data_IF_414267816916
#
_entry.id   IF_414267816916
#
_cell.length_a   1.000
_cell.length_b   1.000
_cell.length_c   1.000
_cell.angle_alpha   90.00
_cell.angle_beta   90.00
_cell.angle_gamma   90.00
#
_symmetry.space_group_name_H-M   'P 1'
#
loop_
_entity.id
_entity.type
_entity.pdbx_description
1 polymer ?
#
# COMPACT_ATOMS: atom_id res chain seq x y z
N UNK A 1 19.59 59.98 4.07
CA UNK A 1 18.17 59.50 3.44
C UNK A 1 18.45 58.60 2.56
N UNK A 2 19.72 58.01 2.18
CA UNK A 2 20.33 57.30 0.93
C UNK A 2 20.17 55.29 1.65
N UNK A 3 20.25 55.48 3.17
CA UNK A 3 20.57 54.03 3.96
C UNK A 3 18.94 53.79 4.31
N UNK A 4 18.45 54.52 4.40
CA UNK A 4 16.88 54.00 4.69
C UNK A 4 16.01 53.70 3.74
N UNK A 5 16.43 54.01 2.40
CA UNK A 5 15.57 53.67 1.08
C UNK A 5 15.92 52.40 0.59
N UNK A 6 17.49 51.68 1.09
CA UNK A 6 18.07 50.60 0.42
C UNK A 6 17.61 49.87 1.75
N UNK A 7 17.19 50.12 3.13
CA UNK A 7 16.80 49.11 3.48
C UNK A 7 15.31 48.64 3.89
N UNK A 8 14.39 49.56 3.30
CA UNK A 8 12.90 49.59 2.55
C UNK A 8 13.15 48.67 1.67
N UNK A 9 13.61 48.81 0.79
CA UNK A 9 13.68 48.08 -0.29
C UNK A 9 14.18 46.30 0.15
N UNK A 10 14.97 46.48 0.44
CA UNK A 10 15.99 45.57 0.65
C UNK A 10 15.11 44.72 1.84
N UNK A 11 13.93 44.99 2.22
CA UNK A 11 13.03 44.10 3.95
C UNK A 11 11.23 43.91 2.90
N UNK A 12 11.36 45.33 1.64
CA UNK A 12 10.09 44.52 1.05
C UNK A 12 10.40 43.24 0.23
N UNK A 13 11.51 43.18 -0.49
CA UNK A 13 12.07 42.03 -1.36
C UNK A 13 12.21 40.85 -0.64
N UNK A 14 12.83 40.84 0.60
CA UNK A 14 12.81 39.57 1.54
C UNK A 14 11.48 39.20 1.69
N UNK A 15 10.44 40.11 2.18
CA UNK A 15 9.13 39.31 2.42
C UNK A 15 8.37 39.24 1.17
N UNK A 16 8.68 40.14 0.16
CA UNK A 16 8.05 38.84 -1.23
C UNK A 16 8.30 37.81 -1.36
N UNK A 17 9.84 37.67 -1.16
CA UNK A 17 10.71 36.39 -1.76
C UNK A 17 9.66 35.21 -0.12
N UNK A 18 9.61 35.56 1.02
CA UNK A 18 9.07 34.71 2.22
C UNK A 18 8.02 34.16 1.67
N UNK A 19 6.75 34.83 1.05
CA UNK A 19 5.41 34.34 0.91
C UNK A 19 5.63 34.13 -0.35
N UNK A 20 6.30 34.29 -1.00
CA UNK A 20 6.51 33.72 -2.17
C UNK A 20 6.51 31.85 -1.67
N UNK A 21 7.85 31.66 -1.05
CA UNK A 21 8.21 30.37 -0.73
C UNK A 21 6.91 29.93 0.04
N UNK A 22 6.63 30.40 1.11
CA UNK A 22 5.40 30.21 1.85
C UNK A 22 4.30 29.81 0.67
N UNK A 23 3.96 30.15 0.01
CA UNK A 23 3.00 30.20 -0.99
C UNK A 23 3.20 28.79 -2.00
N UNK A 24 4.24 28.95 -2.64
CA UNK A 24 4.83 27.41 -3.21
C UNK A 24 4.71 26.13 -2.72
N UNK A 25 5.10 26.66 -1.28
CA UNK A 25 4.79 25.10 -0.47
C UNK A 25 3.79 25.00 -0.15
N UNK A 26 3.04 25.78 0.49
CA UNK A 26 1.53 25.31 0.79
C UNK A 26 0.64 24.58 -0.01
N UNK A 27 0.89 25.17 -1.80
CA UNK A 27 0.29 24.51 -2.86
C UNK A 27 1.36 23.36 -3.26
N UNK A 28 2.62 23.20 -2.85
CA UNK A 28 3.07 21.73 -2.99
C UNK A 28 2.60 20.66 -2.14
N UNK A 29 2.82 21.18 -0.76
CA UNK A 29 1.45 20.19 0.25
C UNK A 29 -0.06 19.99 -0.50
N UNK A 30 -0.60 20.64 -0.72
CA UNK A 30 -1.94 20.55 -1.07
C UNK A 30 -1.75 19.80 -2.22
N UNK A 31 -1.37 19.77 -3.12
CA UNK A 31 -1.23 18.78 -4.35
C UNK A 31 -0.95 17.32 -4.11
N UNK A 32 0.24 17.49 -3.12
CA UNK A 32 0.78 16.23 -2.83
C UNK A 32 0.00 15.25 -1.98
N UNK A 33 -1.00 15.97 -0.80
CA UNK A 33 -2.05 15.36 -0.19
C UNK A 33 -3.25 15.02 -0.83
N UNK A 34 -3.96 15.29 -1.87
CA UNK A 34 -4.64 15.55 -2.70
C UNK A 34 -4.47 14.09 -3.78
N UNK A 35 -3.49 13.89 -3.81
CA UNK A 35 -2.84 13.17 -4.96
C UNK A 35 -1.94 11.60 -4.28
N UNK A 36 -1.39 12.01 -2.99
CA UNK A 36 -0.61 11.03 -2.53
C UNK A 36 -1.17 9.92 -1.65
N UNK A 37 -2.15 9.51 -1.57
CA UNK A 37 -2.75 9.04 -0.32
C UNK A 37 -1.45 8.32 0.51
N UNK A 38 -1.48 9.02 1.62
CA UNK A 38 -0.61 8.68 2.46
C UNK A 38 -1.11 7.49 3.94
N UNK A 39 -0.29 6.71 4.26
CA UNK A 39 -1.44 5.35 5.52
C UNK A 39 -0.99 5.38 6.09
N UNK A 40 -1.40 5.28 7.55
CA UNK A 40 -0.70 4.44 8.37
C UNK A 40 -0.92 2.79 8.72
N UNK A 41 0.26 2.37 8.78
CA UNK A 41 -0.31 0.67 9.18
C UNK A 41 -0.09 0.39 10.30
N UNK A 42 -1.33 -0.67 10.70
CA UNK A 42 -2.34 -1.33 12.22
C UNK A 42 -1.87 -2.51 11.79
N UNK A 43 -1.65 -3.31 12.74
CA UNK A 43 -1.24 -4.20 12.65
C UNK A 43 -0.23 -5.17 12.35
N UNK A 44 -0.07 -6.49 12.28
CA UNK A 44 1.24 -7.37 12.24
C UNK A 44 0.61 -7.89 10.74
N UNK A 45 -0.37 -8.38 10.12
CA UNK A 45 -1.03 -8.91 8.92
C UNK A 45 0.27 -9.00 7.59
N UNK A 46 1.30 -7.97 7.39
CA UNK A 46 2.16 -7.60 7.00
C UNK A 46 3.31 -7.37 7.06
N UNK A 47 3.73 -8.54 8.48
CA UNK A 47 5.04 -8.74 8.81
C UNK A 47 5.58 -9.61 7.87
N UNK A 48 7.19 -9.74 7.81
CA UNK A 48 7.99 -8.68 8.15
C UNK A 48 7.86 -7.63 7.32
N UNK A 49 7.12 -7.46 6.00
CA UNK A 49 7.69 -6.49 4.62
C UNK A 49 6.98 -5.00 4.93
N UNK A 50 6.07 -4.87 5.77
CA UNK A 50 5.31 -3.79 6.51
C UNK A 50 5.17 -3.96 8.08
N UNK A 51 5.38 -3.18 9.38
CA UNK A 51 5.38 -3.43 10.72
C UNK A 51 4.19 -2.35 11.23
N UNK A 52 3.51 -2.64 12.43
CA UNK A 52 2.76 -2.15 13.07
C UNK A 52 3.17 0.00 13.44
N UNK A 53 2.42 0.66 13.00
CA UNK A 53 3.32 2.07 12.80
C UNK A 53 3.84 2.69 12.00
N UNK A 54 4.44 2.08 11.00
CA UNK A 54 4.62 2.57 9.65
C UNK A 54 4.04 3.34 9.27
N UNK A 55 4.52 4.59 8.06
CA UNK A 55 3.73 5.08 7.29
C UNK A 55 3.85 4.91 6.11
N UNK A 56 3.11 4.72 5.37
CA UNK A 56 3.30 4.25 3.53
C UNK A 56 2.48 5.38 2.53
N UNK A 57 3.56 5.46 1.67
CA UNK A 57 2.68 6.02 0.49
C UNK A 57 1.74 4.96 -0.75
N UNK A 58 1.12 5.42 -1.27
CA UNK A 58 0.54 4.67 -2.14
C UNK A 58 -0.14 5.53 -3.11
N UNK A 59 0.20 4.80 -4.49
CA UNK A 59 -0.33 5.47 -5.65
C UNK A 59 -1.36 5.11 -6.09
N UNK A 60 -2.47 5.54 -6.57
CA UNK A 60 -3.81 5.51 -7.25
C UNK A 60 -3.26 5.05 -8.57
N UNK A 61 -3.96 3.82 -9.21
CA UNK A 61 -3.47 2.56 -10.07
C UNK A 61 -4.92 1.65 -10.53
N UNK A 62 -5.17 1.70 -11.47
CA UNK A 62 -6.36 0.53 -11.89
C UNK A 62 -5.50 -0.33 -12.46
N UNK A 63 -4.20 -0.87 -12.43
CA UNK A 63 -3.51 -2.12 -12.93
C UNK A 63 -3.03 -2.11 -11.74
N UNK A 64 -3.32 -3.93 -11.16
CA UNK A 64 -2.41 -4.54 -10.25
C UNK A 64 -1.95 -5.88 -10.76
N UNK A 65 -0.59 -5.85 -10.55
CA UNK A 65 0.15 -7.11 -10.80
C UNK A 65 0.38 -8.21 -9.46
N UNK A 66 0.56 -9.36 -9.54
CA UNK A 66 1.32 -10.24 -8.74
C UNK A 66 2.18 -9.91 -8.14
N UNK A 67 2.03 -9.92 -6.59
CA UNK A 67 3.68 -9.47 -5.94
C UNK A 67 3.30 -7.78 -5.35
N UNK A 68 2.32 -7.25 -5.94
CA UNK A 68 2.24 -5.58 -5.43
C UNK A 68 1.33 -6.03 -3.89
N UNK A 69 1.73 -4.98 -3.68
CA UNK A 69 1.34 -4.56 -2.35
C UNK A 69 -0.21 -3.09 -2.22
N UNK A 70 -1.07 -3.76 -1.99
CA UNK A 70 -2.29 -2.79 -2.27
C UNK A 70 -3.03 -2.32 -0.94
N UNK A 71 -3.97 -1.36 -0.83
CA UNK A 71 -4.71 -0.67 0.37
C UNK A 71 -5.86 -0.85 -0.35
N UNK A 72 -7.04 -1.16 0.27
CA UNK A 72 -8.15 -1.25 -0.11
C UNK A 72 -9.30 -1.61 1.00
N UNK A 73 -10.54 -0.78 0.91
CA UNK A 73 -11.52 -0.47 1.59
C UNK A 73 -11.86 -1.90 2.12
N UNK A 74 -12.61 -2.21 3.33
CA UNK A 74 -12.90 -3.47 3.69
C UNK A 74 -14.05 -2.67 5.27
N UNK A 75 -15.22 -2.82 5.28
CA UNK A 75 -15.91 -2.98 6.27
C UNK A 75 -15.95 -1.51 6.96
N UNK A 76 -15.55 -0.17 6.22
CA UNK A 76 -15.59 1.03 7.19
C UNK A 76 -13.88 1.29 7.43
N UNK A 77 -12.79 0.24 6.95
CA UNK A 77 -11.51 0.17 7.10
C UNK A 77 -10.83 0.34 6.32
N UNK A 78 -9.48 0.72 5.69
CA UNK A 78 -8.57 0.11 4.85
C UNK A 78 -7.38 -1.33 5.46
N UNK A 79 -7.53 -2.05 4.67
CA UNK A 79 -6.79 -3.12 4.90
C UNK A 79 -5.74 -3.46 3.88
N UNK A 80 -4.41 -3.88 4.47
CA UNK A 80 -3.19 -4.07 3.25
C UNK A 80 -2.79 -5.32 3.44
N UNK A 81 -2.65 -5.87 2.08
CA UNK A 81 -2.37 -7.10 1.72
C UNK A 81 -1.60 -6.99 0.46
N UNK A 82 -0.82 -8.15 -0.23
CA UNK A 82 -0.13 -8.43 -0.87
C UNK A 82 -1.00 -9.09 -1.93
N UNK A 83 -1.13 -8.46 -3.10
CA UNK A 83 -1.29 -9.24 -4.77
C UNK A 83 -1.25 -11.02 -4.90
N UNK A 84 -2.03 -11.49 -5.32
CA UNK A 84 -1.13 -12.95 -5.55
C UNK A 84 -1.46 -13.27 -6.67
N UNK A 85 -2.87 -13.23 -7.12
CA UNK A 85 -3.16 -13.78 -8.46
C UNK A 85 -4.51 -12.17 -9.10
N UNK A 86 -4.72 -12.48 -10.46
CA UNK A 86 -5.59 -11.81 -11.02
C UNK A 86 -6.89 -12.40 -11.55
N UNK A 87 -7.76 -11.76 -11.94
CA UNK A 87 -8.98 -12.05 -12.62
C UNK A 87 -8.85 -13.35 -13.63
N UNK A 88 -9.49 -14.58 -13.37
CA UNK A 88 -9.84 -15.35 -13.92
C UNK A 88 -8.65 -16.73 -13.85
N UNK A 89 -7.35 -16.33 -12.90
CA UNK A 89 -6.62 -16.91 -12.42
C UNK A 89 -6.76 -18.21 -11.66
N UNK A 90 -6.47 -19.48 -11.48
CA UNK A 90 -6.45 -20.52 -10.54
C UNK A 90 -5.70 -20.22 -9.26
N UNK A 91 -6.50 -20.03 -8.36
CA UNK A 91 -5.12 -20.78 -6.95
C UNK A 91 -5.39 -21.73 -6.08
N UNK A 92 -4.28 -22.52 -6.07
CA UNK A 92 -4.17 -23.45 -4.94
C UNK A 92 -3.48 -23.25 -4.04
N UNK A 93 -4.07 -23.85 -2.46
CA UNK A 93 -2.33 -23.59 -1.34
C UNK A 93 -3.06 -24.65 -0.63
N UNK A 94 -1.32 -25.70 -0.39
CA UNK A 94 -1.57 -26.76 -0.22
C UNK A 94 -1.32 -26.98 1.75
N UNK A 95 -1.66 -28.09 1.86
CA UNK A 95 -1.88 -27.87 3.74
C UNK A 95 -0.42 -27.08 4.40
N UNK A 96 0.57 -27.16 3.77
CA UNK A 96 2.22 -26.63 4.41
C UNK A 96 2.12 -24.76 3.83
N UNK A 97 0.79 -25.01 3.26
CA UNK A 97 1.32 -23.25 2.69
C UNK A 97 1.39 -22.95 1.43
N UNK A 98 1.99 -23.86 0.67
CA UNK A 98 3.09 -23.71 -0.59
C UNK A 98 1.66 -22.80 -1.40
N UNK A 99 1.76 -21.90 -2.02
CA UNK A 99 0.87 -21.84 -3.40
C UNK A 99 1.06 -21.81 -4.58
N UNK A 100 0.05 -22.08 -5.38
CA UNK A 100 0.06 -22.40 -6.76
C UNK A 100 -0.88 -21.09 -7.35
N UNK A 101 -0.56 -20.56 -8.51
CA UNK A 101 -1.45 -19.81 -9.51
C UNK A 101 -1.19 -21.04 -10.61
N UNK A 102 -2.55 -21.20 -11.35
CA UNK A 102 -2.44 -21.25 -12.65
C UNK A 102 -1.68 -23.03 -12.69
N UNK A 103 -1.50 -23.75 -11.24
CA UNK A 103 -0.71 -25.13 -11.27
C UNK A 103 0.62 -24.50 -11.54
N UNK A 104 1.45 -23.63 -11.36
CA UNK A 104 2.53 -23.01 -10.98
C UNK A 104 2.72 -22.62 -9.72
N UNK A 105 4.25 -23.02 -9.05
CA UNK A 105 4.45 -23.29 -7.67
C UNK A 105 4.69 -21.57 -7.63
N UNK A 106 4.85 -21.02 -6.44
CA UNK A 106 4.52 -19.13 -6.45
C UNK A 106 5.85 -18.68 -6.07
N UNK A 107 7.02 -18.19 -6.08
CA UNK A 107 7.73 -18.32 -5.37
C UNK A 107 7.72 -16.63 -4.45
N UNK A 108 8.00 -17.03 -3.49
CA UNK A 108 7.44 -16.07 -1.97
C UNK A 108 8.61 -15.59 -1.02
N UNK A 109 9.48 -15.23 -1.77
CA UNK A 109 10.76 -14.81 -0.67
C UNK A 109 10.50 -13.61 0.59
N UNK A 110 9.26 -13.27 0.16
CA UNK A 110 8.97 -12.20 1.04
C UNK A 110 8.65 -12.97 2.63
N UNK A 111 8.27 -14.23 2.81
CA UNK A 111 7.25 -14.48 3.30
C UNK A 111 8.65 -15.28 4.61
N UNK A 112 8.35 -15.34 5.72
CA UNK A 112 9.34 -15.92 7.19
C UNK A 112 8.85 -17.06 7.45
N UNK A 113 7.88 -17.25 7.01
CA UNK A 113 6.54 -18.58 7.64
C UNK A 113 5.30 -19.17 6.42
N UNK A 114 5.58 -20.35 6.11
CA UNK A 114 4.67 -20.74 5.36
C UNK A 114 3.51 -21.74 5.96
N UNK A 115 2.18 -20.96 6.03
CA UNK A 115 1.30 -21.80 6.78
C UNK A 115 -0.39 -21.46 5.84
N UNK A 116 -1.18 -22.66 6.10
CA UNK A 116 -2.57 -22.67 5.25
C UNK A 116 -3.24 -21.47 6.11
N UNK A 117 -3.13 -20.91 7.30
CA UNK A 117 -3.77 -20.13 7.95
C UNK A 117 -5.52 -20.32 8.13
N UNK A 118 -5.90 -19.07 8.45
CA UNK A 118 -7.55 -19.26 8.07
C UNK A 118 -7.87 -19.05 7.27
N UNK A 119 -8.19 -20.57 6.43
CA UNK A 119 -9.01 -20.62 4.92
C UNK A 119 -9.84 -21.38 5.10
N UNK A 120 -11.20 -20.77 4.65
CA UNK A 120 -12.35 -21.37 4.57
C UNK A 120 -13.01 -21.21 3.42
N UNK A 121 -12.42 -21.36 2.17
CA UNK A 121 -12.84 -21.30 0.82
C UNK A 121 -12.63 -22.93 0.59
N UNK A 122 -13.16 -23.23 -0.49
CA UNK A 122 -12.69 -24.30 -1.89
C UNK A 122 -11.61 -23.92 -2.40
N UNK A 123 -10.77 -25.22 -2.16
CA UNK A 123 -9.58 -24.84 -3.13
C UNK A 123 -9.53 -26.53 -4.20
N UNK A 124 -9.16 -26.29 -5.35
CA UNK A 124 -8.75 -25.23 -6.03
C UNK A 124 -10.27 -23.50 -6.15
N UNK A 125 -9.34 -22.25 -6.24
CA UNK A 125 -10.45 -21.40 -6.42
C UNK A 125 -10.23 -20.67 -7.72
N UNK A 126 -11.18 -20.37 -8.41
CA UNK A 126 -10.72 -19.37 -9.20
C UNK A 126 -11.28 -17.76 -8.94
N UNK A 127 -10.34 -17.03 -9.17
CA UNK A 127 -10.64 -15.33 -9.71
C UNK A 127 -11.55 -14.96 -10.11
N UNK A 128 -13.00 -14.66 -9.24
CA UNK A 128 -13.60 -14.21 -10.00
C UNK A 128 -13.06 -12.66 -11.31
N UNK A 129 -14.06 -12.35 -12.27
CA UNK A 129 -13.71 -11.12 -13.10
C UNK A 129 -13.83 -9.98 -12.23
N UNK A 130 -12.87 -8.96 -12.89
CA UNK A 130 -12.47 -8.07 -12.34
C UNK A 130 -12.21 -7.41 -10.72
N UNK A 131 -12.14 -8.83 -10.05
CA UNK A 131 -11.30 -9.35 -8.60
C UNK A 131 -9.85 -9.12 -8.51
N UNK A 132 -9.08 -9.26 -7.52
CA UNK A 132 -8.02 -10.12 -6.91
C UNK A 132 -8.29 -10.70 -5.94
N UNK A 133 -7.43 -11.73 -5.99
CA UNK A 133 -6.98 -12.48 -4.70
C UNK A 133 -5.37 -11.89 -3.79
N UNK A 134 -5.95 -10.96 -2.64
CA UNK A 134 -4.71 -11.05 -1.78
C UNK A 134 -4.27 -11.70 -0.83
N UNK A 135 -3.52 -11.98 -0.12
CA UNK A 135 -2.87 -12.05 0.85
C UNK A 135 -1.96 -11.58 2.12
N UNK A 136 -2.32 -11.97 3.44
CA UNK A 136 -0.95 -11.09 3.88
C UNK A 136 0.11 -12.14 4.04
N UNK A 137 1.00 -11.33 4.28
CA UNK A 137 2.75 -11.44 4.58
C UNK A 137 3.03 -12.35 5.94
N UNK A 138 2.38 -12.08 6.84
CA UNK A 138 2.11 -13.14 7.97
C UNK A 138 1.03 -14.23 7.76
N UNK A 139 1.43 -15.01 7.06
CA UNK A 139 0.34 -15.63 6.44
C UNK A 139 -0.64 -16.68 8.16
N UNK A 140 0.04 -16.90 9.14
CA UNK A 140 -0.79 -17.65 9.78
C UNK A 140 -2.00 -16.36 10.99
N UNK A 141 -1.41 -14.90 11.03
CA UNK A 141 -2.39 -14.43 11.53
C UNK A 141 -3.42 -13.42 10.71
N UNK A 142 -2.62 -13.49 9.45
CA UNK A 142 -3.48 -12.64 8.41
C UNK A 142 -5.40 -13.43 8.00
N UNK A 143 -6.16 -12.38 7.83
CA UNK A 143 -7.75 -12.69 7.70
C UNK A 143 -7.57 -12.21 6.01
N UNK A 144 -7.77 -12.65 5.02
CA UNK A 144 -7.77 -12.35 3.85
C UNK A 144 -8.30 -12.87 2.87
N UNK A 145 -8.27 -13.14 1.40
CA UNK A 145 -8.89 -13.39 0.52
C UNK A 145 -9.10 -15.37 0.56
N UNK A 146 -8.29 -15.95 1.60
CA UNK A 146 -8.38 -17.23 1.81
C UNK A 146 -9.54 -17.50 2.55
N UNK A 147 -10.27 -16.41 3.33
CA UNK A 147 -11.42 -16.12 4.33
C UNK A 147 -12.66 -15.48 3.57
N UNK A 148 -13.64 -16.07 3.65
CA UNK A 148 -14.67 -15.89 2.74
C UNK A 148 -15.60 -14.56 3.30
N UNK A 149 -14.67 -14.00 4.65
CA UNK A 149 -15.46 -12.91 5.26
C UNK A 149 -14.47 -11.78 4.22
N UNK A 150 -13.53 -12.06 3.75
CA UNK A 150 -13.06 -10.76 3.21
C UNK A 150 -12.99 -11.35 1.79
N UNK A 151 -12.88 -12.29 1.26
CA UNK A 151 -12.87 -12.86 -0.38
C UNK A 151 -12.30 -12.24 -1.34
N UNK A 152 -12.15 -12.35 -2.32
CA UNK A 152 -11.62 -11.64 -3.50
C UNK A 152 -11.90 -10.24 -3.66
N UNK A 153 -11.00 -9.25 -3.50
CA UNK A 153 -10.81 -8.18 -3.36
C UNK A 153 -11.20 -7.67 -5.02
N UNK A 154 -12.70 -6.26 -4.70
CA UNK A 154 -12.75 -5.88 -6.57
C UNK A 154 -11.90 -4.10 -6.85
N UNK A 155 -11.25 -4.60 -7.64
CA UNK A 155 -10.65 -3.76 -8.18
C UNK A 155 -10.97 -1.94 -7.78
N UNK A 156 -12.20 -1.85 -7.95
CA UNK A 156 -12.83 -0.72 -7.37
C UNK A 156 -12.74 -0.57 -5.56
N UNK A 157 -12.42 -1.36 -5.07
CA UNK A 157 -12.17 -1.26 -3.50
C UNK A 157 -10.89 -1.24 -3.53
N UNK A 158 -10.24 -0.94 -4.37
CA UNK A 158 -8.67 -0.81 -4.08
C UNK A 158 -8.35 1.02 -4.38
N UNK A 159 -7.75 1.36 -3.47
CA UNK A 159 -7.36 2.56 -3.00
C UNK A 159 -6.21 3.16 -3.81
N UNK A 160 -5.25 2.23 -3.64
CA UNK A 160 -4.12 2.35 -4.05
C UNK A 160 -2.87 0.89 -4.13
N UNK A 161 -1.80 0.98 -5.10
CA UNK A 161 -0.94 0.04 -4.69
C UNK A 161 0.59 1.32 -3.60
N UNK A 162 0.94 0.32 -2.69
CA UNK A 162 1.98 0.74 -2.18
C UNK A 162 3.32 0.90 -2.56
N UNK A 163 3.80 1.98 -2.63
CA UNK A 163 5.18 1.75 -3.13
C UNK A 163 6.43 2.40 -2.84
N UNK A 164 6.43 3.20 -1.36
CA UNK A 164 6.99 4.05 -0.93
C UNK A 164 6.57 3.89 0.53
N UNK A 165 7.89 3.57 1.53
CA UNK A 165 7.88 3.73 3.13
C UNK A 165 8.35 5.06 3.50
N UNK A 166 7.66 6.00 4.12
CA UNK A 166 8.20 6.99 4.77
C UNK A 166 8.63 7.26 6.46
N UNK A 167 7.98 5.99 6.84
CA UNK A 167 8.71 6.34 8.47
C UNK A 167 8.83 5.18 8.56
N UNK A 168 9.39 4.47 9.53
CA UNK A 168 10.77 5.17 10.47
C UNK A 168 11.76 5.50 9.43
N UNK A 169 12.32 6.39 9.70
CA UNK A 169 13.90 6.74 8.68
C UNK A 169 14.55 5.97 8.56
N UNK A 170 14.98 4.81 9.25
CA UNK A 170 16.18 3.84 9.08
C UNK A 170 14.94 3.06 8.40
N UNK A 171 14.30 2.66 7.96
CA UNK A 171 13.30 2.14 6.92
C UNK A 171 12.87 3.18 5.81
N UNK A 172 13.48 3.47 5.97
CA UNK A 172 12.77 4.86 4.27
C UNK A 172 13.24 4.09 2.87
N UNK A 173 12.46 3.74 2.59
CA UNK A 173 12.57 3.29 0.87
C UNK A 173 11.29 2.49 0.13
N UNK A 174 11.56 1.92 -0.47
CA UNK A 174 10.49 1.09 -1.85
C UNK A 174 10.12 0.08 -0.46
N UNK A 175 8.53 -0.34 -1.01
CA UNK A 175 8.21 -1.68 -0.34
C UNK A 175 8.01 -2.61 -1.20
N UNK A 176 8.75 -3.53 -1.38
CA UNK A 176 8.77 -4.98 -2.31
C UNK A 176 8.40 -6.19 -1.43
#
# INVERSE_FOLDING_TARGET
IRDRKYRSRYRSVFRSTVYTLITVAAVSILVATLWLPVLQIYGSSMTPTLQDGEIIFSVKTSEFEPGEIVAFYYNNKILVKRVICGPGDWIDIDEDGTVYVNEVRLEEPYLTEKTLGDCNIDLPFQVPDGKVFVMGDHRSTSVDSRNTAVGCVAQEQIVGKIIFRIWPLNRLGDVD
#
